data_IF_046583468350
#
_entry.id   IF_046583468350
#
_cell.length_a   1.000
_cell.length_b   1.000
_cell.length_c   1.000
_cell.angle_alpha   90.00
_cell.angle_beta   90.00
_cell.angle_gamma   90.00
#
_symmetry.space_group_name_H-M   'P 1'
#
loop_
_entity.id
_entity.type
_entity.pdbx_description
1 polymer ?
#
# COMPACT_ATOMS: atom_id res chain seq x y z
N UNK A 1 -17.95 15.92 7.99
CA UNK A 1 -18.43 14.90 8.54
C UNK A 1 -17.75 13.77 8.52
N UNK A 2 -16.53 13.83 9.70
CA UNK A 2 -15.48 13.25 10.06
C UNK A 2 -15.73 11.39 10.02
N UNK A 3 -15.13 11.26 8.93
CA UNK A 3 -15.28 9.45 8.98
C UNK A 3 -14.64 8.65 9.34
N UNK A 4 -14.76 7.70 10.22
CA UNK A 4 -13.46 6.62 10.72
C UNK A 4 -13.14 5.90 10.26
N UNK A 5 -12.14 5.00 10.50
CA UNK A 5 -11.68 3.33 9.59
C UNK A 5 -11.35 3.04 11.48
N UNK A 6 -11.86 1.39 11.46
CA UNK A 6 -11.38 0.91 12.57
C UNK A 6 -10.49 -0.36 11.59
N UNK A 7 -8.88 -0.08 11.97
CA UNK A 7 -8.29 -1.11 11.51
C UNK A 7 -7.18 -1.80 12.85
N UNK A 8 -6.71 -3.36 12.32
CA UNK A 8 -6.66 -4.28 13.27
C UNK A 8 -5.05 -4.62 12.55
N UNK A 9 -4.25 -4.52 13.62
CA UNK A 9 -2.66 -4.83 13.19
C UNK A 9 -2.24 -6.43 13.76
N UNK A 10 -3.02 -6.99 14.39
CA UNK A 10 -3.01 -8.24 15.01
C UNK A 10 -2.24 -8.38 16.35
N UNK A 11 -2.62 -7.45 16.82
CA UNK A 11 -2.03 -6.83 18.20
C UNK A 11 -3.27 -7.28 19.48
N UNK A 12 -2.69 -8.40 20.25
CA UNK A 12 -3.02 -8.92 21.27
C UNK A 12 -2.74 -7.70 22.67
N UNK A 13 -3.71 -8.05 23.49
CA UNK A 13 -4.32 -7.30 24.43
C UNK A 13 -3.18 -8.07 26.03
N UNK A 14 -2.41 -7.69 26.68
CA UNK A 14 -1.39 -8.47 27.69
C UNK A 14 -2.44 -9.24 28.28
N UNK A 15 -2.05 -10.57 28.18
CA UNK A 15 -2.74 -11.76 29.13
C UNK A 15 -3.93 -12.62 28.13
N UNK A 16 -4.95 -11.63 27.14
CA UNK A 16 -5.28 -12.68 26.29
C UNK A 16 -4.87 -14.29 25.00
N UNK A 17 -5.55 -15.35 25.51
CA UNK A 17 -4.86 -16.31 24.22
C UNK A 17 -5.48 -16.37 23.66
N UNK A 18 -4.81 -16.60 22.17
CA UNK A 18 -5.00 -16.46 20.42
C UNK A 18 -6.12 -17.42 20.10
N UNK A 19 -6.20 -18.24 21.00
CA UNK A 19 -7.97 -18.89 20.59
C UNK A 19 -9.24 -18.03 20.85
N UNK A 20 -8.84 -17.73 21.72
CA UNK A 20 -10.15 -17.12 22.59
C UNK A 20 -10.51 -15.63 21.99
N UNK A 21 -9.47 -15.14 21.66
CA UNK A 21 -9.84 -13.41 20.78
C UNK A 21 -10.22 -13.81 19.62
N UNK A 22 -9.98 -15.03 19.31
CA UNK A 22 -10.00 -14.88 17.58
C UNK A 22 -11.65 -15.43 17.91
N UNK A 23 -12.07 -16.60 18.51
CA UNK A 23 -13.43 -16.79 18.79
C UNK A 23 -14.39 -15.99 19.63
N UNK A 24 -13.84 -14.56 20.09
CA UNK A 24 -14.32 -13.12 20.14
C UNK A 24 -14.56 -12.41 18.86
N UNK A 25 -13.40 -12.44 18.03
CA UNK A 25 -13.46 -11.85 16.79
C UNK A 25 -14.18 -12.49 15.96
N UNK A 26 -14.46 -13.23 15.74
CA UNK A 26 -15.49 -13.74 15.02
C UNK A 26 -16.76 -14.12 15.17
N UNK A 27 -17.24 -13.94 16.64
CA UNK A 27 -18.35 -13.19 17.17
C UNK A 27 -19.00 -11.76 16.50
N UNK A 28 -17.82 -10.89 17.14
CA UNK A 28 -17.78 -9.54 16.93
C UNK A 28 -18.40 -9.15 15.83
N UNK A 29 -17.46 -9.49 15.23
CA UNK A 29 -17.56 -9.35 13.39
C UNK A 29 -17.85 -9.82 12.10
N UNK A 30 -18.87 -11.22 12.81
CA UNK A 30 -19.14 -12.29 11.74
C UNK A 30 -18.27 -12.33 10.87
N UNK A 31 -16.86 -12.40 10.91
CA UNK A 31 -15.77 -12.46 9.88
C UNK A 31 -15.49 -13.94 9.79
N UNK A 32 -15.58 -14.46 8.45
CA UNK A 32 -14.44 -15.65 8.47
C UNK A 32 -13.13 -15.99 9.20
N UNK A 33 -13.00 -17.17 9.61
CA UNK A 33 -12.09 -17.89 10.62
C UNK A 33 -10.71 -17.34 9.51
N UNK A 34 -10.94 -17.11 8.42
CA UNK A 34 -9.72 -17.20 6.83
C UNK A 34 -9.21 -15.37 7.08
N UNK A 35 -10.03 -14.40 7.40
CA UNK A 35 -9.88 -12.86 7.51
C UNK A 35 -9.49 -13.01 8.94
N UNK A 36 -9.82 -13.70 9.90
CA UNK A 36 -9.21 -13.24 11.14
C UNK A 36 -7.67 -13.83 11.30
N UNK A 37 -7.51 -15.08 10.67
CA UNK A 37 -6.07 -15.72 10.52
C UNK A 37 -5.04 -14.35 10.01
N UNK A 38 -5.51 -13.96 8.94
CA UNK A 38 -5.05 -13.25 7.81
C UNK A 38 -4.92 -11.50 8.95
N UNK A 39 -5.48 -10.87 9.70
CA UNK A 39 -5.42 -10.13 10.71
C UNK A 39 -4.51 -10.32 11.55
N UNK A 40 -4.46 -11.45 12.46
CA UNK A 40 -3.01 -12.59 13.02
C UNK A 40 -2.19 -12.69 12.40
N UNK A 41 -1.60 -12.32 10.86
CA UNK A 41 -0.24 -12.25 10.07
C UNK A 41 0.24 -11.28 10.21
N UNK A 42 0.07 -10.34 11.41
CA UNK A 42 0.50 -8.91 11.74
C UNK A 42 0.40 -7.78 10.45
N UNK A 43 0.01 -8.21 9.47
CA UNK A 43 -0.75 -6.85 8.59
C UNK A 43 -1.55 -5.68 8.94
N UNK A 44 -1.42 -4.80 8.82
CA UNK A 44 -3.00 -3.71 9.45
C UNK A 44 -3.80 -4.30 8.05
N UNK A 45 -4.78 -4.78 8.49
CA UNK A 45 -6.04 -4.59 7.69
C UNK A 45 -7.21 -4.35 8.62
N UNK A 46 -7.87 -3.56 7.02
CA UNK A 46 -9.08 -2.90 7.88
C UNK A 46 -10.19 -3.27 8.08
N UNK A 47 -11.22 -3.37 8.74
CA UNK A 47 -12.51 -4.55 9.62
C UNK A 47 -13.18 -3.55 8.69
N UNK A 48 -13.72 -2.18 9.14
CA UNK A 48 -14.98 -1.31 8.39
C UNK A 48 -14.02 0.01 8.19
N UNK A 49 -14.74 0.78 7.47
CA UNK A 49 -14.77 2.02 6.59
C UNK A 49 -15.85 2.68 6.86
N UNK A 50 -16.12 4.06 6.81
CA UNK A 50 -16.89 4.72 7.02
C UNK A 50 -18.05 4.82 8.26
N UNK A 51 -17.32 4.85 9.48
CA UNK A 51 -18.11 4.63 10.63
C UNK A 51 -17.91 6.41 11.16
N UNK A 52 -18.99 6.10 11.99
CA UNK A 52 -19.09 7.88 12.60
C UNK A 52 -18.16 7.66 14.00
N UNK A 53 -17.64 8.92 15.04
CA UNK A 53 -17.07 8.79 15.98
C UNK A 53 -17.91 7.87 17.03
N UNK A 54 -19.09 8.27 17.32
CA UNK A 54 -19.89 7.08 18.68
C UNK A 54 -19.88 5.81 18.14
N UNK A 55 -19.38 5.81 16.71
CA UNK A 55 -19.67 3.97 16.36
C UNK A 55 -18.17 3.29 16.71
N UNK A 56 -17.16 4.22 16.25
CA UNK A 56 -16.13 3.69 16.69
C UNK A 56 -15.73 3.18 17.93
N UNK A 57 -15.86 4.33 18.57
CA UNK A 57 -15.48 4.04 20.05
C UNK A 57 -16.29 3.27 20.49
N UNK A 58 -17.47 2.39 20.41
CA UNK A 58 -18.01 1.07 20.87
C UNK A 58 -16.99 0.13 20.00
N UNK A 59 -17.34 0.71 18.91
CA UNK A 59 -16.12 -0.87 18.56
C UNK A 59 -14.56 -1.20 19.51
N UNK A 60 -13.80 0.42 19.51
CA UNK A 60 -13.02 0.31 20.04
C UNK A 60 -13.17 -0.22 21.61
N UNK A 61 -14.32 -0.27 22.25
CA UNK A 61 -14.86 -0.91 23.41
C UNK A 61 -14.62 -2.46 23.20
N UNK A 62 -15.68 -2.93 22.70
CA UNK A 62 -15.89 -4.08 21.71
C UNK A 62 -14.41 -4.98 21.68
N UNK A 63 -13.87 -4.45 20.86
CA UNK A 63 -12.41 -5.18 20.52
C UNK A 63 -11.72 -4.99 22.03
N UNK A 64 -11.69 -4.19 22.48
CA UNK A 64 -10.86 -4.03 24.19
C UNK A 64 -11.32 -5.23 24.75
N UNK A 65 -12.45 -5.13 24.82
CA UNK A 65 -13.19 -6.35 25.96
C UNK A 65 -12.86 -7.80 25.68
N UNK A 66 -12.93 -8.01 23.75
CA UNK A 66 -12.33 -9.23 23.14
C UNK A 66 -11.07 -9.59 23.31
N UNK A 67 -9.87 -8.75 24.02
CA UNK A 67 -8.66 -8.59 24.09
C UNK A 67 -7.79 -8.78 22.60
N UNK A 68 -8.66 -7.99 21.92
CA UNK A 68 -7.64 -6.92 20.87
C UNK A 68 -7.71 -5.70 21.27
N UNK A 69 -6.06 -4.95 20.19
CA UNK A 69 -6.21 -3.72 20.19
C UNK A 69 -6.69 -3.42 18.63
N UNK A 70 -7.33 -2.34 18.71
CA UNK A 70 -7.92 -1.96 17.86
C UNK A 70 -7.24 -0.35 17.55
N UNK A 71 -6.79 -0.17 16.46
CA UNK A 71 -6.01 1.16 15.31
C UNK A 71 -7.73 1.71 15.06
N UNK A 72 -7.59 2.79 15.63
CA UNK A 72 -8.83 3.87 15.21
C UNK A 72 -8.12 5.17 14.36
N UNK A 73 -8.31 5.02 13.16
CA UNK A 73 -7.94 6.23 12.33
C UNK A 73 -9.13 7.28 11.82
N UNK A 74 -8.61 8.41 12.32
CA UNK A 74 -9.48 9.30 11.85
C UNK A 74 -9.16 9.73 9.98
N UNK A 75 -9.95 9.05 8.90
CA UNK A 75 -9.96 9.63 7.88
C UNK A 75 -10.60 10.95 7.23
N UNK A 76 -9.46 12.30 7.53
CA UNK A 76 -9.74 13.74 7.15
C UNK A 76 -10.08 13.67 5.82
N UNK A 77 -11.29 13.21 5.13
CA UNK A 77 -11.73 14.04 3.77
C UNK A 77 -11.12 15.36 3.68
N UNK A 78 -9.63 15.31 3.32
CA UNK A 78 -9.77 16.49 2.28
C UNK A 78 -9.83 16.18 0.92
N UNK A 79 -11.66 16.74 1.08
CA UNK A 79 -11.81 16.72 -0.46
C UNK A 79 -11.09 17.84 -1.36
N UNK A 80 -10.27 17.03 -1.81
CA UNK A 80 -9.43 18.14 -3.28
C UNK A 80 -10.66 17.65 -4.01
N UNK A 81 -11.17 18.89 -3.92
CA UNK A 81 -12.31 19.57 -4.99
C UNK A 81 -11.33 20.13 -5.83
N UNK A 82 -11.08 19.49 -6.78
CA UNK A 82 -10.11 19.48 -8.04
C UNK A 82 -10.96 20.62 -8.34
N UNK A 83 -11.03 21.79 -8.63
CA UNK A 83 -11.63 22.64 -9.05
C UNK A 83 -11.33 23.09 -10.53
N UNK A 84 -12.41 22.45 -10.95
CA UNK A 84 -12.52 22.79 -13.10
C UNK A 84 -12.14 23.97 -13.44
N UNK A 85 -10.76 24.06 -13.85
CA UNK A 85 -10.34 24.99 -14.47
C UNK A 85 -10.21 24.68 -15.83
N UNK A 86 -10.61 25.94 -16.97
CA UNK A 86 -11.25 26.06 -18.19
C UNK A 86 -10.59 24.94 -19.21
N UNK A 87 -11.18 24.41 -19.98
CA UNK A 87 -10.10 24.14 -21.21
C UNK A 87 -9.56 25.47 -22.40
N UNK A 88 -8.02 25.07 -22.67
CA UNK A 88 -8.00 26.03 -23.44
C UNK A 88 -7.61 25.51 -24.91
N UNK A 89 -8.27 26.43 -25.83
CA UNK A 89 -9.09 26.01 -27.06
C UNK A 89 -7.89 25.63 -28.11
N UNK A 90 -8.77 24.78 -29.14
CA UNK A 90 -7.89 24.10 -30.05
C UNK A 90 -6.93 25.18 -31.20
N UNK A 91 -6.30 24.61 -31.80
CA UNK A 91 -5.80 24.93 -33.19
C UNK A 91 -5.23 23.81 -34.06
N UNK A 92 -5.09 23.88 -35.06
CA UNK A 92 -5.49 22.40 -35.71
C UNK A 92 -4.38 21.68 -36.81
N UNK A 93 -4.73 20.21 -37.05
CA UNK A 93 -4.04 19.67 -38.08
C UNK A 93 -2.67 18.63 -37.75
N UNK A 94 -2.24 17.33 -38.48
CA UNK A 94 -3.03 16.82 -39.41
C UNK A 94 -3.44 15.35 -38.84
N UNK A 95 -4.21 14.51 -39.37
CA UNK A 95 -4.34 13.73 -39.45
C UNK A 95 -3.47 12.13 -39.38
N UNK A 96 -3.49 10.97 -38.99
CA UNK A 96 -3.09 10.14 -39.60
C UNK A 96 -4.33 9.04 -39.28
N UNK A 97 -4.72 8.15 -40.63
CA UNK A 97 -6.01 7.14 -40.48
C UNK A 97 -5.88 6.20 -39.35
N UNK A 98 -6.60 6.01 -38.37
CA UNK A 98 -6.85 5.26 -38.15
C UNK A 98 -7.92 4.59 -36.61
N UNK A 99 -9.13 4.80 -36.33
CA UNK A 99 -9.77 5.16 -35.04
C UNK A 99 -10.01 3.20 -34.70
N UNK A 100 -8.66 3.40 -34.06
CA UNK A 100 -9.33 1.74 -33.06
C UNK A 100 -10.07 2.98 -31.96
N UNK A 101 -11.35 2.70 -31.96
CA UNK A 101 -12.68 3.27 -31.16
C UNK A 101 -11.75 3.00 -29.65
N UNK A 102 -11.51 4.07 -29.08
CA UNK A 102 -11.16 4.25 -28.15
C UNK A 102 -12.71 3.69 -27.27
N UNK A 103 -12.88 2.44 -26.90
CA UNK A 103 -14.77 2.09 -26.62
C UNK A 103 -14.78 2.59 -24.97
N UNK A 104 -15.39 3.67 -25.17
CA UNK A 104 -15.75 3.69 -23.27
C UNK A 104 -16.67 2.42 -23.08
N UNK A 105 -16.19 2.19 -22.02
CA UNK A 105 -16.74 0.75 -21.62
C UNK A 105 -18.35 0.91 -21.56
N UNK A 106 -18.85 0.05 -22.01
CA UNK A 106 -20.27 -0.08 -22.14
C UNK A 106 -20.69 -1.30 -21.40
N UNK A 107 -21.34 -2.01 -20.82
CA UNK A 107 -22.11 -3.05 -20.19
C UNK A 107 -22.05 -3.66 -21.13
N UNK A 108 -21.23 -5.14 -21.06
CA UNK A 108 -21.14 -6.19 -21.61
C UNK A 108 -22.35 -7.33 -21.57
N UNK A 109 -22.68 -7.00 -22.75
CA UNK A 109 -24.22 -7.83 -22.96
C UNK A 109 -23.91 -9.24 -23.35
N UNK A 110 -24.22 -10.27 -22.13
CA UNK A 110 -23.77 -11.48 -22.63
C UNK A 110 -25.19 -12.71 -22.17
N UNK A 111 -25.34 -13.36 -23.90
CA UNK A 111 -26.29 -14.34 -23.45
C UNK A 111 -26.04 -16.04 -23.06
N UNK A 112 -26.84 -15.79 -21.40
CA UNK A 112 -26.91 -16.90 -20.84
C UNK A 112 -26.55 -18.66 -21.75
N UNK A 113 -25.53 -18.96 -21.65
CA UNK A 113 -25.54 -20.46 -21.98
C UNK A 113 -26.22 -21.44 -21.07
N UNK A 114 -26.33 -21.44 -20.26
CA UNK A 114 -26.58 -22.79 -19.34
C UNK A 114 -27.13 -22.05 -17.95
N UNK A 115 -27.96 -23.22 -17.25
CA UNK A 115 -28.58 -22.18 -15.78
C UNK A 115 -27.65 -21.54 -14.81
N UNK A 116 -25.87 -22.03 -14.98
CA UNK A 116 -24.72 -21.56 -14.19
C UNK A 116 -24.59 -19.67 -14.69
N UNK A 117 -24.61 -19.85 -15.93
CA UNK A 117 -24.94 -18.38 -16.46
C UNK A 117 -25.96 -17.12 -16.08
N UNK A 118 -27.02 -17.99 -16.10
CA UNK A 118 -28.19 -17.58 -15.98
C UNK A 118 -28.20 -16.74 -14.46
N UNK A 119 -27.48 -17.36 -13.90
CA UNK A 119 -27.87 -16.92 -12.17
C UNK A 119 -26.50 -15.81 -12.23
N UNK A 120 -26.13 -15.09 -13.30
CA UNK A 120 -25.49 -13.56 -13.14
C UNK A 120 -25.28 -12.74 -14.68
N UNK A 121 -26.98 -13.11 -14.63
CA UNK A 121 -27.37 -12.46 -16.00
C UNK A 121 -27.75 -10.75 -15.81
N UNK A 122 -27.81 -10.53 -14.21
CA UNK A 122 -27.92 -9.20 -13.54
C UNK A 122 -26.97 -8.50 -13.66
N UNK A 123 -25.51 -9.14 -14.00
CA UNK A 123 -24.42 -8.90 -13.50
C UNK A 123 -23.90 -7.92 -14.40
N UNK A 124 -24.11 -6.79 -14.11
CA UNK A 124 -23.11 -5.41 -15.05
C UNK A 124 -21.58 -5.67 -15.11
N UNK A 125 -21.23 -6.13 -16.27
CA UNK A 125 -19.70 -5.82 -16.57
C UNK A 125 -19.43 -5.08 -17.40
N UNK A 126 -18.05 -4.49 -16.88
CA UNK A 126 -17.48 -3.36 -18.24
C UNK A 126 -16.80 -4.29 -19.33
N UNK A 127 -17.24 -3.95 -20.65
CA UNK A 127 -16.78 -4.32 -21.88
C UNK A 127 -15.25 -3.99 -22.24
N UNK A 128 -14.26 -4.83 -21.75
CA UNK A 128 -12.85 -4.44 -21.45
C UNK A 128 -12.88 -4.88 -23.42
N UNK A 129 -13.52 -5.52 -24.50
CA UNK A 129 -12.77 -5.72 -25.44
C UNK A 129 -11.85 -7.34 -25.57
N UNK A 130 -11.39 -7.01 -26.48
CA UNK A 130 -10.33 -8.20 -26.68
C UNK A 130 -9.39 -7.77 -28.11
N UNK A 131 -7.65 -7.59 -27.25
CA UNK A 131 -6.98 -7.10 -28.20
C UNK A 131 -6.42 -7.77 -29.08
N UNK A 132 -6.13 -7.25 -30.29
CA UNK A 132 -5.22 -8.67 -31.39
C UNK A 132 -4.19 -8.91 -31.13
N UNK A 133 -3.85 -10.04 -31.29
CA UNK A 133 -2.74 -10.84 -31.10
C UNK A 133 -1.27 -9.76 -31.60
N UNK A 134 -0.54 -9.95 -30.40
CA UNK A 134 0.79 -8.66 -30.35
C UNK A 134 0.76 -7.78 -30.04
N UNK A 135 -0.61 -7.12 -29.43
CA UNK A 135 -0.70 -6.14 -28.78
C UNK A 135 -0.05 -5.86 -27.37
N UNK A 136 0.56 -4.72 -27.25
CA UNK A 136 1.41 -4.86 -25.87
C UNK A 136 -0.39 -3.95 -24.94
N UNK A 137 -0.61 -5.07 -23.68
CA UNK A 137 -1.45 -4.59 -22.91
C UNK A 137 -0.83 -3.71 -21.54
N UNK A 138 0.29 -3.54 -21.74
CA UNK A 138 1.00 -2.62 -20.43
C UNK A 138 0.44 -1.43 -20.56
N UNK A 139 -0.03 -0.84 -19.35
CA UNK A 139 -0.51 1.12 -19.28
C UNK A 139 1.45 1.29 -19.97
N UNK A 140 1.22 2.91 -20.57
CA UNK A 140 2.19 3.76 -20.80
C UNK A 140 2.71 4.05 -19.51
N UNK A 141 4.22 3.48 -19.18
CA UNK A 141 5.06 4.15 -18.35
C UNK A 141 5.12 5.70 -18.60
N UNK A 142 5.06 6.33 -17.15
CA UNK A 142 5.49 7.65 -17.65
C UNK A 142 6.87 7.79 -17.49
N UNK A 143 7.42 9.51 -18.62
CA UNK A 143 9.05 9.30 -18.59
C UNK A 143 9.26 9.48 -17.24
N UNK A 144 10.24 8.92 -16.83
CA UNK A 144 11.20 9.44 -15.41
C UNK A 144 11.70 10.54 -15.36
N UNK A 145 10.76 11.63 -14.02
CA UNK A 145 10.95 12.42 -13.80
C UNK A 145 12.40 12.79 -13.13
N UNK A 146 13.63 13.34 -13.39
CA UNK A 146 14.17 13.28 -12.12
C UNK A 146 14.36 13.91 -11.13
N UNK A 147 14.57 13.31 -10.22
CA UNK A 147 14.15 14.42 -8.87
C UNK A 147 15.60 16.23 -8.49
N UNK A 148 14.98 17.03 -8.41
CA UNK A 148 15.80 18.33 -8.21
C UNK A 148 16.98 18.17 -7.08
N UNK A 149 17.75 16.94 -7.06
CA UNK A 149 18.97 17.05 -6.26
C UNK A 149 20.20 18.04 -6.75
N UNK A 150 20.22 18.82 -5.47
CA UNK A 150 21.14 19.74 -5.65
C UNK A 150 23.00 19.66 -4.95
N UNK A 151 23.47 19.09 -6.18
CA UNK A 151 25.05 18.76 -5.89
C UNK A 151 26.26 19.86 -5.88
N UNK A 152 25.66 20.94 -5.00
CA UNK A 152 26.67 22.40 -5.25
C UNK A 152 27.55 21.98 -4.31
N UNK A 153 27.35 21.76 -2.94
CA UNK A 153 27.53 20.90 -1.75
C UNK A 153 29.09 19.80 -1.68
N UNK A 154 29.06 19.39 -2.95
CA UNK A 154 29.59 17.87 -2.64
C UNK A 154 30.66 18.04 -4.08
N UNK A 155 32.30 18.03 -4.19
CA UNK A 155 33.15 18.25 -4.72
C UNK A 155 33.54 16.52 -5.27
N UNK A 156 33.82 16.42 -6.45
CA UNK A 156 34.23 15.21 -6.80
C UNK A 156 36.40 15.51 -6.69
N UNK A 157 37.27 14.03 -6.30
CA UNK A 157 38.52 14.33 -6.40
C UNK A 157 38.78 13.67 -7.53
N UNK A 158 40.12 14.66 -7.92
CA UNK A 158 40.51 14.16 -9.43
C UNK A 158 40.60 12.76 -9.78
N UNK A 159 40.31 11.97 -10.79
CA UNK A 159 40.82 10.86 -11.26
C UNK A 159 41.79 10.26 -10.97
N UNK A 160 42.47 8.83 -9.95
CA UNK A 160 42.84 8.46 -9.53
C UNK A 160 43.25 8.82 -8.16
N UNK A 161 42.87 9.77 -7.26
CA UNK A 161 42.76 9.99 -6.10
C UNK A 161 42.49 8.98 -5.08
N UNK A 162 43.28 8.46 -4.36
CA UNK A 162 42.92 7.52 -3.43
C UNK A 162 42.11 7.68 -2.20
N UNK A 163 40.67 7.22 -2.45
CA UNK A 163 39.36 7.87 -1.33
C UNK A 163 39.38 6.57 -0.31
N UNK A 164 40.05 5.82 0.29
CA UNK A 164 40.13 5.07 1.07
C UNK A 164 39.99 5.67 2.69
N UNK A 165 39.68 5.02 3.66
CA UNK A 165 39.79 5.28 5.22
C UNK A 165 41.13 5.89 5.44
N UNK A 166 40.83 6.61 6.27
CA UNK A 166 41.92 7.68 6.24
C UNK A 166 42.24 6.68 7.50
N UNK A 167 43.98 5.84 7.63
CA UNK A 167 43.94 4.79 8.99
C UNK A 167 43.90 5.79 10.40
N UNK A 168 43.07 4.98 11.11
CA UNK A 168 42.93 6.15 12.36
C UNK A 168 44.32 6.17 12.99
N UNK A 169 44.57 6.55 13.77
CA UNK A 169 45.61 6.77 14.61
C UNK A 169 45.68 6.02 15.89
N UNK A 170 45.31 4.80 15.95
CA UNK A 170 46.03 4.16 17.03
C UNK A 170 47.27 4.72 18.10
N UNK A 171 47.43 5.71 18.02
CA UNK A 171 48.35 6.48 19.02
C UNK A 171 48.08 6.33 20.46
N UNK A 172 47.67 4.57 20.65
CA UNK A 172 48.41 4.51 22.08
C UNK A 172 50.30 3.89 21.90
N UNK A 173 50.99 4.41 22.66
CA UNK A 173 52.13 3.94 22.51
C UNK A 173 52.32 2.60 22.79
N UNK A 174 52.81 1.63 21.90
CA UNK A 174 52.50 0.30 22.31
C UNK A 174 53.23 -0.15 23.74
N UNK A 175 52.59 -0.55 24.60
CA UNK A 175 52.84 -0.87 25.95
C UNK A 175 54.63 -1.75 25.84
N UNK A 176 55.27 -1.87 27.34
CA UNK A 176 56.54 -1.98 27.04
C UNK A 176 56.27 -3.33 27.11
N UNK A 177 56.75 -4.70 26.94
CA UNK A 177 56.50 -6.06 26.49
C UNK A 177 57.94 -6.78 27.13
N UNK A 178 58.81 -5.64 27.30
CA UNK A 178 60.55 -6.21 27.86
C UNK A 178 60.19 -7.37 28.64
N UNK A 179 59.60 -7.44 29.50
CA UNK A 179 59.02 -8.07 31.17
C UNK A 179 57.73 -9.50 30.78
N UNK A 180 57.64 -9.82 29.57
CA UNK A 180 56.59 -10.95 29.63
C UNK A 180 57.66 -12.07 29.40
N UNK A 181 57.97 -12.87 29.88
CA UNK A 181 58.46 -14.70 29.34
C UNK A 181 57.17 -15.35 29.59
N UNK A 182 57.14 -15.90 28.67
CA UNK A 182 56.17 -17.56 28.10
C UNK A 182 57.25 -18.23 28.91
N UNK A 183 56.35 -19.25 29.70
CA UNK A 183 56.98 -20.12 30.81
C UNK A 183 55.90 -21.21 30.33
N UNK A 184 57.03 -22.53 29.53
CA UNK A 184 56.48 -24.06 28.88
C UNK A 184 55.85 -24.63 30.13
#
# INVERSE_FOLDING_TARGET
>A
MSRYEISFSGELAPGAKLEQVEANLTRLFQADAQRIALLFSGRRIVIKQDLDHASVEKYRQAMARAGAIAEVRPMPVEVEEIELAPPPSEDPAPAPLASAAQASPQPLKVAPRDEYMAAFVDVEAPDFGIAPVGVDLQDAQPEPKAPPVDLSQFSLAPVGSDMGERRRASDAPVPDTSHLKLVD
#
